data_IF_737381767991
#
_entry.id   IF_737381767991
#
_cell.length_a   1.000
_cell.length_b   1.000
_cell.length_c   1.000
_cell.angle_alpha   90.00
_cell.angle_beta   90.00
_cell.angle_gamma   90.00
#
_symmetry.space_group_name_H-M   'P 1'
#
loop_
_entity.id
_entity.type
_entity.pdbx_description
1 polymer ?
#
# COMPACT_ATOMS: atom_id res chain seq x y z
N UNK A 1 11.92 11.58 22.58
CA UNK A 1 10.96 10.76 22.35
C UNK A 1 11.43 10.44 21.03
N UNK A 2 11.87 9.07 20.26
CA UNK A 2 12.60 8.69 18.75
C UNK A 2 10.94 8.75 17.90
N UNK A 3 11.71 8.64 16.66
CA UNK A 3 10.66 8.80 15.84
C UNK A 3 9.54 7.53 15.94
N UNK A 4 9.88 6.18 16.13
CA UNK A 4 9.25 5.19 16.46
C UNK A 4 8.32 5.23 17.25
N UNK A 5 9.45 5.82 18.32
CA UNK A 5 8.11 5.94 19.79
C UNK A 5 6.89 7.24 19.07
N UNK A 6 7.05 8.08 18.25
CA UNK A 6 6.25 8.49 18.35
C UNK A 6 5.61 8.67 17.13
N UNK A 7 6.12 7.70 16.33
CA UNK A 7 5.08 6.76 14.88
C UNK A 7 4.42 6.20 16.14
N UNK A 8 4.25 5.33 17.18
CA UNK A 8 3.86 4.65 18.23
C UNK A 8 2.93 5.10 19.06
N UNK A 9 2.88 6.56 19.38
CA UNK A 9 2.60 6.86 20.72
C UNK A 9 2.23 8.35 20.64
N UNK A 10 2.08 8.77 19.46
CA UNK A 10 2.32 10.64 19.19
C UNK A 10 1.78 10.52 17.70
N UNK A 11 2.28 11.54 17.44
CA UNK A 11 2.75 11.56 15.64
C UNK A 11 4.22 12.16 15.20
N UNK A 12 4.57 11.38 14.10
CA UNK A 12 6.00 12.14 13.72
C UNK A 12 5.88 12.65 12.23
N UNK A 13 6.89 13.49 11.37
CA UNK A 13 6.62 13.70 10.79
C UNK A 13 8.03 12.58 9.75
N UNK A 14 7.35 12.31 8.52
CA UNK A 14 7.83 11.60 7.68
C UNK A 14 8.44 11.99 6.16
N UNK A 15 9.30 12.29 5.80
CA UNK A 15 9.66 12.12 4.57
C UNK A 15 9.35 11.04 3.35
N UNK A 16 9.08 11.18 2.26
CA UNK A 16 8.33 10.16 1.31
C UNK A 16 9.06 10.09 0.19
N UNK A 17 10.50 10.22 0.22
CA UNK A 17 11.34 10.07 -1.57
C UNK A 17 10.86 8.76 -2.42
N UNK A 18 10.92 9.62 -3.55
CA UNK A 18 10.87 8.41 -4.73
C UNK A 18 9.13 7.98 -4.61
N UNK A 19 8.50 8.86 -4.34
CA UNK A 19 7.08 8.80 -4.97
C UNK A 19 6.51 8.39 -5.86
N UNK A 20 6.55 7.61 -7.03
CA UNK A 20 5.98 7.37 -8.05
C UNK A 20 4.19 8.29 -8.46
N UNK A 21 4.94 9.52 -8.83
CA UNK A 21 3.52 10.57 -8.73
C UNK A 21 3.26 11.10 -10.08
N UNK A 22 1.85 10.89 -10.59
CA UNK A 22 1.04 10.72 -12.00
C UNK A 22 0.54 11.99 -11.97
N UNK A 23 0.49 13.02 -12.69
CA UNK A 23 -0.82 14.17 -12.75
C UNK A 23 -1.78 13.42 -14.25
N UNK A 24 -2.71 13.20 -13.93
CA UNK A 24 -4.41 13.25 -14.90
C UNK A 24 -4.94 14.37 -15.21
N UNK A 25 -4.85 14.84 -16.16
CA UNK A 25 -5.67 16.10 -16.22
C UNK A 25 -6.48 15.51 -17.96
N UNK A 26 -7.37 16.90 -17.83
CA UNK A 26 -8.18 16.25 -18.74
C UNK A 26 -10.06 16.15 -18.06
N UNK A 27 -10.93 16.17 -19.12
CA UNK A 27 -12.76 16.51 -18.64
C UNK A 27 -12.52 15.02 -18.20
N UNK A 28 -12.39 14.43 -19.35
CA UNK A 28 -12.12 12.81 -18.97
C UNK A 28 -11.61 11.93 -17.90
N UNK A 29 -10.95 12.65 -16.58
CA UNK A 29 -9.81 12.17 -16.16
C UNK A 29 -10.55 11.13 -14.97
N UNK A 30 -11.63 11.51 -14.79
CA UNK A 30 -12.09 11.11 -13.57
C UNK A 30 -12.62 9.43 -14.52
N UNK A 31 -13.36 9.67 -15.54
CA UNK A 31 -13.87 8.30 -16.08
C UNK A 31 -12.98 7.34 -16.16
N UNK A 32 -11.59 7.91 -16.87
CA UNK A 32 -10.25 6.88 -17.45
C UNK A 32 -10.11 6.36 -16.08
N UNK A 33 -9.47 7.47 -15.23
CA UNK A 33 -9.26 6.20 -13.60
C UNK A 33 -10.17 5.45 -13.20
N UNK A 34 -11.30 5.61 -13.02
CA UNK A 34 -12.20 4.69 -13.12
C UNK A 34 -12.45 3.73 -13.34
N UNK A 35 -12.66 3.74 -14.57
CA UNK A 35 -12.84 2.35 -15.30
C UNK A 35 -11.25 1.52 -15.54
N UNK A 36 -10.15 2.26 -15.33
CA UNK A 36 -9.31 1.45 -15.19
C UNK A 36 -8.82 0.83 -14.06
N UNK A 37 -8.88 0.94 -12.80
CA UNK A 37 -9.14 0.65 -11.43
C UNK A 37 -10.22 0.21 -10.55
N UNK A 38 -10.43 -0.49 -9.50
CA UNK A 38 -11.12 -1.00 -8.69
C UNK A 38 -11.49 -0.45 -7.50
N UNK A 39 -11.56 0.94 -7.38
CA UNK A 39 -12.70 1.58 -6.51
C UNK A 39 -12.75 3.13 -7.09
N UNK A 40 -13.74 3.19 -6.09
CA UNK A 40 -15.12 4.23 -6.77
C UNK A 40 -14.41 5.98 -7.23
N UNK A 41 -13.41 6.04 -7.99
CA UNK A 41 -12.80 7.31 -8.01
C UNK A 41 -13.72 8.31 -8.71
N UNK A 42 -14.55 7.92 -9.42
CA UNK A 42 -15.57 9.01 -10.62
C UNK A 42 -16.07 10.16 -9.29
N UNK A 43 -16.62 9.25 -8.27
CA UNK A 43 -17.57 10.08 -7.08
C UNK A 43 -16.48 10.94 -6.38
N UNK A 44 -15.64 10.77 -6.03
CA UNK A 44 -14.41 11.50 -5.39
C UNK A 44 -14.70 13.31 -5.26
N UNK A 45 -14.96 13.99 -4.63
CA UNK A 45 -14.84 15.59 -4.24
C UNK A 45 -13.07 15.73 -4.74
N UNK A 46 -13.13 17.47 -4.91
CA UNK A 46 -12.24 18.01 -4.76
C UNK A 46 -11.38 17.74 -2.85
N UNK A 47 -10.29 17.21 -2.80
CA UNK A 47 -9.94 16.97 -1.35
C UNK A 47 -10.05 16.10 -0.91
N UNK A 48 -10.87 15.00 -1.38
CA UNK A 48 -10.75 13.48 -1.05
C UNK A 48 -9.84 12.62 -1.76
N UNK A 49 -9.42 11.53 -1.15
CA UNK A 49 -8.57 10.14 -1.98
C UNK A 49 -9.34 9.33 -1.60
N UNK A 50 -9.02 8.19 -2.56
CA UNK A 50 -9.06 6.82 -2.44
C UNK A 50 -8.23 5.59 -2.59
N UNK A 51 -7.74 4.97 -1.58
CA UNK A 51 -6.65 3.87 -2.45
C UNK A 51 -7.35 2.87 -3.57
N UNK A 52 -6.54 2.90 -4.55
CA UNK A 52 -7.27 1.53 -5.62
C UNK A 52 -6.14 0.58 -6.16
N UNK A 53 -6.56 -0.38 -6.31
CA UNK A 53 -5.80 -1.59 -7.61
C UNK A 53 -5.77 -1.22 -9.33
N UNK A 54 -5.01 -1.09 -9.79
CA UNK A 54 -4.76 -0.92 -11.39
C UNK A 54 -4.85 -2.62 -11.67
N UNK A 55 -5.72 -3.52 -12.58
CA UNK A 55 -5.35 -4.73 -13.13
C UNK A 55 -5.11 -5.03 -14.32
N UNK A 56 -4.79 -6.06 -14.78
CA UNK A 56 -4.68 -6.52 -16.27
C UNK A 56 -6.15 -7.52 -16.39
N UNK A 57 -6.08 -7.55 -17.30
CA UNK A 57 -7.24 -8.52 -18.18
C UNK A 57 -7.68 -9.55 -17.28
N UNK A 58 -6.80 -10.15 -16.69
CA UNK A 58 -6.70 -11.92 -16.07
C UNK A 58 -6.77 -11.39 -14.68
N UNK A 59 -7.27 -10.21 -14.05
CA UNK A 59 -7.49 -9.68 -12.68
C UNK A 59 -6.35 -9.80 -11.71
N UNK A 60 -5.13 -9.34 -12.44
CA UNK A 60 -4.00 -9.32 -11.84
C UNK A 60 -3.49 -8.01 -11.62
N UNK A 61 -3.35 -7.98 -10.34
CA UNK A 61 -2.45 -6.62 -10.08
C UNK A 61 -0.92 -5.87 -10.87
N UNK A 62 -1.59 -5.12 -11.80
CA UNK A 62 -0.20 -4.44 -12.36
C UNK A 62 0.48 -3.02 -10.63
N UNK A 63 -0.24 -2.29 -10.80
CA UNK A 63 -0.12 -1.14 -9.36
C UNK A 63 -1.29 -1.49 -8.47
N UNK A 64 -0.66 -0.47 -7.47
CA UNK A 64 -1.85 0.38 -6.51
C UNK A 64 -1.63 1.69 -6.63
N UNK A 65 -2.55 2.80 -6.28
CA UNK A 65 -2.45 3.96 -5.97
C UNK A 65 -2.79 4.91 -5.06
N UNK A 66 -2.58 5.37 -4.56
CA UNK A 66 -3.99 6.94 -4.16
C UNK A 66 -4.06 7.45 -4.76
N UNK A 67 -5.58 7.72 -5.56
CA UNK A 67 -5.80 8.43 -6.28
C UNK A 67 -6.18 9.78 -5.73
N UNK A 68 -5.80 10.83 -5.72
CA UNK A 68 -6.17 12.16 -5.07
C UNK A 68 -6.67 13.34 -5.63
N UNK A 69 -8.28 13.48 -5.64
CA UNK A 69 -8.83 14.81 -6.33
C UNK A 69 -8.32 16.13 -5.72
N UNK A 70 -8.01 16.58 -6.54
CA UNK A 70 -7.43 18.24 -6.77
C UNK A 70 -8.72 18.96 -7.76
N UNK A 71 -8.13 20.10 -7.63
CA UNK A 71 -9.70 20.79 -8.85
C UNK A 71 -10.10 20.77 -9.95
N UNK A 72 -8.63 20.60 -10.50
CA UNK A 72 -8.67 20.23 -11.88
C UNK A 72 -7.67 19.26 -12.68
N UNK A 73 -7.69 18.64 -11.57
CA UNK A 73 -6.65 17.03 -11.69
C UNK A 73 -6.57 16.08 -10.71
N UNK A 74 -6.53 14.63 -11.40
CA UNK A 74 -6.03 13.35 -10.24
C UNK A 74 -4.40 13.55 -10.24
N UNK A 75 -4.25 13.38 -8.71
CA UNK A 75 -3.13 12.96 -8.44
C UNK A 75 -2.86 11.34 -8.21
N UNK A 76 -2.36 10.77 -8.94
CA UNK A 76 -2.07 9.12 -8.14
C UNK A 76 -0.48 9.15 -7.54
N UNK A 77 -0.41 9.06 -6.67
CA UNK A 77 0.44 8.04 -5.74
C UNK A 77 1.16 6.78 -5.72
N UNK A 78 1.36 6.30 -6.09
CA UNK A 78 2.32 4.78 -6.14
C UNK A 78 3.29 4.82 -5.82
N UNK A 79 4.05 3.25 -5.46
CA UNK A 79 5.53 3.04 -5.34
C UNK A 79 5.66 3.38 -6.18
N UNK A 80 7.45 3.74 -6.17
CA UNK A 80 8.66 3.99 -7.64
C UNK A 80 8.52 2.85 -8.28
N UNK A 81 8.49 1.81 -7.73
CA UNK A 81 8.45 0.05 -8.88
C UNK A 81 7.00 0.23 -9.83
N UNK A 82 6.34 0.46 -9.47
CA UNK A 82 5.05 0.63 -10.39
C UNK A 82 4.49 1.33 -11.03
N UNK A 83 5.43 2.53 -10.79
CA UNK A 83 4.94 3.97 -11.27
C UNK A 83 5.39 4.50 -13.21
N UNK A 84 6.26 3.73 -13.70
CA UNK A 84 6.61 3.14 -15.66
C UNK A 84 5.61 2.57 -16.05
N UNK A 85 5.01 1.48 -15.08
CA UNK A 85 3.89 0.30 -15.42
C UNK A 85 2.59 1.12 -15.72
N UNK A 86 2.67 1.59 -13.93
CA UNK A 86 0.64 1.96 -14.16
C UNK A 86 1.16 3.55 -15.46
N UNK A 87 1.83 4.10 -15.81
CA UNK A 87 1.71 5.34 -16.70
C UNK A 87 1.48 4.46 -18.14
N UNK A 88 2.22 3.23 -18.11
CA UNK A 88 2.16 2.99 -19.43
C UNK A 88 0.91 2.18 -20.16
N UNK A 89 0.10 1.69 -18.89
CA UNK A 89 -0.60 1.13 -18.53
C UNK A 89 -1.90 2.45 -18.66
N UNK A 90 -2.30 3.00 -18.43
CA UNK A 90 -2.78 4.34 -18.76
C UNK A 90 -3.17 5.09 -19.90
N UNK A 91 -1.93 4.89 -20.28
CA UNK A 91 -1.76 5.89 -21.36
C UNK A 91 -2.02 5.07 -22.70
N UNK A 92 -2.20 3.42 -22.46
CA UNK A 92 -2.53 2.81 -23.66
C UNK A 92 -3.78 2.82 -24.27
N UNK A 93 -4.49 3.17 -22.92
CA UNK A 93 -5.98 3.06 -23.04
C UNK A 93 -6.63 4.42 -23.07
N UNK A 94 -5.61 5.51 -23.48
CA UNK A 94 -6.19 7.10 -23.86
C UNK A 94 -6.43 6.62 -25.35
N UNK A 95 -7.32 6.62 -26.15
CA UNK A 95 -7.85 6.49 -27.39
C UNK A 95 -8.42 8.15 -27.93
N UNK A 96 -9.73 8.33 -27.55
CA UNK A 96 -10.22 9.54 -28.00
C UNK A 96 -10.81 10.31 -26.98
N UNK A 97 -10.44 10.29 -25.02
CA UNK A 97 -10.65 10.68 -24.36
C UNK A 97 -9.94 12.14 -24.24
N UNK A 98 -10.49 12.79 -23.55
CA UNK A 98 -9.69 14.06 -23.17
C UNK A 98 -8.99 14.02 -22.10
N UNK A 99 -7.70 13.18 -22.21
CA UNK A 99 -6.96 13.27 -20.57
C UNK A 99 -5.61 13.28 -21.15
N UNK A 100 -4.49 13.78 -20.41
CA UNK A 100 -3.13 14.11 -20.45
C UNK A 100 -2.86 13.36 -19.45
N UNK A 101 -1.45 12.16 -19.32
CA UNK A 101 -0.42 12.14 -18.01
C UNK A 101 0.47 13.13 -18.02
N UNK A 102 1.11 13.57 -16.87
CA UNK A 102 2.46 14.16 -16.69
C UNK A 102 2.98 13.31 -16.01
N UNK A 103 3.88 12.86 -16.06
CA UNK A 103 4.97 12.42 -14.49
C UNK A 103 5.65 13.66 -13.58
N UNK A 104 4.98 13.61 -12.71
CA UNK A 104 5.57 14.94 -12.03
C UNK A 104 6.24 14.53 -10.38
N UNK A 105 6.75 13.15 -10.79
CA UNK A 105 7.65 12.50 -10.00
C UNK A 105 9.14 13.67 -8.91
N UNK A 106 9.26 14.21 -9.99
CA UNK A 106 10.76 15.50 -9.95
C UNK A 106 9.94 16.48 -9.83
N UNK A 107 8.46 16.72 -9.50
CA UNK A 107 8.15 18.31 -9.42
C UNK A 107 7.79 18.16 -8.11
N UNK A 108 6.91 16.87 -7.58
CA UNK A 108 6.70 17.26 -6.01
C UNK A 108 7.04 16.17 -5.56
N UNK A 109 6.93 16.78 -4.12
CA UNK A 109 7.49 16.12 -3.00
C UNK A 109 6.41 15.56 -1.82
N UNK A 110 6.22 14.21 -1.45
CA UNK A 110 5.30 14.09 -0.85
C UNK A 110 6.11 13.70 0.89
N UNK A 111 5.27 14.55 1.56
CA UNK A 111 5.50 14.88 3.04
C UNK A 111 4.52 14.33 3.99
N UNK A 112 4.13 13.20 4.68
CA UNK A 112 3.60 13.30 5.77
C UNK A 112 3.57 13.48 7.48
N UNK A 113 2.69 13.25 8.46
CA UNK A 113 2.27 12.91 9.39
C UNK A 113 2.00 11.91 9.63
N UNK A 114 2.19 10.78 10.46
CA UNK A 114 2.00 9.46 10.74
C UNK A 114 1.81 9.17 11.90
N UNK A 115 1.22 8.20 12.84
CA UNK A 115 1.12 7.96 14.42
C UNK A 115 -0.76 8.67 14.44
N UNK A 116 -0.99 7.81 15.69
CA UNK A 116 -2.50 7.77 16.41
C UNK A 116 -2.99 9.20 16.81
N UNK A 117 -2.29 10.59 16.75
CA UNK A 117 -2.35 11.31 17.41
C UNK A 117 -1.75 12.19 16.24
N UNK A 118 -1.62 12.07 14.94
CA UNK A 118 -1.75 12.78 13.62
C UNK A 118 -2.99 13.61 13.35
N UNK A 119 -2.86 14.63 13.21
CA UNK A 119 -3.89 15.63 12.47
C UNK A 119 -3.60 15.98 11.49
N UNK A 120 -4.39 16.02 10.50
CA UNK A 120 -4.63 17.31 9.04
C UNK A 120 -4.71 18.62 9.35
N UNK A 121 -4.12 18.80 7.67
CA UNK A 121 -4.07 20.27 7.88
C UNK A 121 -3.85 20.79 6.46
N UNK A 122 -4.15 21.56 5.97
CA UNK A 122 -5.28 22.61 4.71
C UNK A 122 -3.89 21.62 3.76
N UNK A 123 -4.83 20.95 2.72
CA UNK A 123 -4.33 20.44 1.62
C UNK A 123 -3.27 19.09 2.13
N UNK A 124 -3.51 18.49 3.20
CA UNK A 124 -3.05 17.13 3.65
C UNK A 124 -4.33 16.18 2.95
N UNK A 125 -3.91 14.99 2.99
CA UNK A 125 -4.67 13.89 2.52
C UNK A 125 -4.95 12.83 3.33
N UNK A 126 -6.04 12.25 4.07
CA UNK A 126 -6.24 11.27 4.90
C UNK A 126 -5.22 9.81 4.54
N UNK A 127 -4.12 9.91 4.07
CA UNK A 127 -3.03 8.57 3.45
C UNK A 127 -1.72 8.25 4.55
N UNK A 128 -1.97 7.16 4.97
CA UNK A 128 -0.80 6.20 5.93
C UNK A 128 -0.04 5.35 5.04
N UNK A 129 1.26 5.55 5.33
CA UNK A 129 2.75 5.05 4.72
C UNK A 129 2.76 3.48 5.60
N UNK A 130 1.96 3.75 6.82
CA UNK A 130 2.57 2.77 8.03
C UNK A 130 1.09 1.89 8.68
N UNK A 131 -0.03 2.31 7.75
CA UNK A 131 -1.12 1.61 8.29
C UNK A 131 -1.58 2.29 9.55
N UNK A 132 -2.53 3.08 9.67
CA UNK A 132 -3.36 3.54 10.60
C UNK A 132 -3.97 4.84 10.25
N UNK A 133 -3.49 6.28 11.44
CA UNK A 133 -3.61 7.27 11.37
C UNK A 133 -2.38 7.55 10.64
N UNK A 134 -2.90 8.62 9.39
CA UNK A 134 -1.66 9.58 8.57
C UNK A 134 -2.17 10.52 7.73
N UNK A 135 -1.46 11.44 7.71
CA UNK A 135 -1.59 12.59 6.85
C UNK A 135 -0.94 13.07 6.01
N UNK A 136 -1.01 13.08 4.07
CA UNK A 136 -0.06 13.14 3.89
C UNK A 136 -0.19 14.56 2.61
N UNK A 137 0.74 15.28 2.26
CA UNK A 137 0.56 16.65 1.49
C UNK A 137 1.88 16.18 -0.11
N UNK A 138 1.26 17.01 -0.91
CA UNK A 138 2.06 16.75 -1.91
C UNK A 138 2.24 18.53 -1.97
N UNK A 139 4.17 18.62 -2.53
CA UNK A 139 4.24 19.79 -2.36
C UNK A 139 5.72 19.81 -3.42
N UNK A 140 5.80 21.10 -4.01
CA UNK A 140 6.81 21.63 -4.54
C UNK A 140 7.72 22.47 -3.81
N UNK A 141 7.41 22.90 -2.96
CA UNK A 141 8.46 23.73 -1.43
C UNK A 141 8.22 22.82 -0.45
N UNK A 142 9.45 22.11 -0.38
CA UNK A 142 9.15 20.49 0.43
C UNK A 142 9.84 20.88 2.01
N UNK A 143 11.18 22.23 1.82
CA UNK A 143 11.49 22.70 2.72
C UNK A 143 10.99 23.73 3.95
N UNK A 144 9.54 24.08 2.93
CA UNK A 144 8.90 24.98 4.26
C UNK A 144 7.93 24.02 4.63
N UNK A 145 7.12 23.13 3.48
CA UNK A 145 6.28 22.20 4.36
C UNK A 145 7.12 21.45 5.20
N UNK A 146 8.17 20.51 5.45
CA UNK A 146 9.11 20.19 6.30
C UNK A 146 9.53 21.07 7.52
N UNK A 147 9.51 22.35 7.45
CA UNK A 147 9.63 23.40 8.73
C UNK A 147 8.66 23.60 9.52
N UNK A 148 7.61 23.63 8.89
CA UNK A 148 6.26 23.85 9.39
C UNK A 148 5.66 23.25 10.27
N UNK A 149 6.20 21.82 10.09
CA UNK A 149 5.83 20.47 10.76
C UNK A 149 6.89 20.05 11.91
N UNK A 150 7.95 21.15 12.07
CA UNK A 150 9.16 20.73 12.80
C UNK A 150 8.80 20.36 14.38
N UNK A 151 7.54 20.87 14.92
CA UNK A 151 7.18 20.65 16.58
C UNK A 151 6.87 18.51 16.51
N UNK A 152 6.66 18.31 15.03
CA UNK A 152 6.68 16.56 15.29
C UNK A 152 8.25 15.73 15.29
N UNK A 153 8.23 15.36 16.14
CA UNK A 153 9.89 14.58 15.66
C UNK A 153 9.64 13.86 14.54
N UNK A 154 11.18 14.21 13.62
CA UNK A 154 11.52 12.78 12.33
C UNK A 154 11.19 11.60 12.67
N UNK A 155 10.60 10.86 12.14
CA UNK A 155 11.00 9.44 12.04
C UNK A 155 11.77 8.72 10.47
N UNK A 156 12.48 8.28 9.99
CA UNK A 156 13.30 7.64 9.76
C UNK A 156 12.91 6.26 8.29
N UNK A 157 13.66 6.04 7.45
CA UNK A 157 12.64 5.08 6.52
C UNK A 157 12.73 3.61 6.98
N UNK A 158 13.86 3.41 8.14
CA UNK A 158 13.79 2.44 9.14
C UNK A 158 12.99 2.00 10.23
N UNK A 159 12.60 3.34 10.70
CA UNK A 159 11.76 3.30 11.92
C UNK A 159 10.28 3.71 10.97
N UNK A 160 9.94 3.93 10.42
CA UNK A 160 8.64 3.78 9.14
C UNK A 160 8.21 2.37 8.76
N UNK A 161 9.61 1.76 8.84
CA UNK A 161 9.27 -0.28 7.80
C UNK A 161 9.17 -0.34 8.77
N UNK A 162 9.79 -0.41 10.36
CA UNK A 162 9.39 -1.01 11.33
C UNK A 162 8.23 -0.92 11.52
N UNK A 163 7.52 0.20 11.77
CA UNK A 163 5.99 0.36 12.29
C UNK A 163 4.93 -0.13 11.28
N UNK A 164 5.70 0.00 10.34
CA UNK A 164 4.16 -0.34 8.79
C UNK A 164 4.44 -2.05 9.35
N UNK A 165 5.73 -2.52 9.26
CA UNK A 165 5.24 -4.83 9.18
C UNK A 165 4.60 -4.82 11.00
N UNK A 166 5.21 -4.14 12.07
CA UNK A 166 3.98 -4.36 13.15
C UNK A 166 2.68 -4.24 12.63
N UNK A 167 2.25 -3.26 12.37
CA UNK A 167 1.11 -3.10 11.95
C UNK A 167 0.67 -3.92 10.99
N UNK A 168 1.40 -4.75 10.30
CA UNK A 168 1.04 -5.53 9.61
C UNK A 168 0.66 -4.96 8.14
N UNK A 169 0.81 -3.49 7.49
CA UNK A 169 0.78 -2.86 6.30
C UNK A 169 1.27 -3.37 5.08
N UNK A 170 0.78 -3.57 4.11
CA UNK A 170 1.64 -4.26 2.89
C UNK A 170 2.19 -3.28 1.92
N UNK A 171 3.14 -3.35 1.30
CA UNK A 171 3.52 -2.30 0.61
C UNK A 171 3.55 -3.39 -1.23
N UNK A 172 3.22 -2.15 -2.66
CA UNK A 172 2.99 -2.51 -3.62
C UNK A 172 4.60 -3.29 -3.89
N UNK A 173 5.37 -3.94 -5.05
CA UNK A 173 6.07 -4.52 -4.69
C UNK A 173 6.72 -4.62 -4.43
N UNK A 174 7.02 -5.74 -2.92
CA UNK A 174 7.04 -5.95 -2.49
C UNK A 174 6.31 -6.92 -1.64
N UNK A 175 5.15 -6.77 -1.29
CA UNK A 175 4.30 -7.62 -0.54
C UNK A 175 3.38 -8.38 -1.26
N UNK A 176 3.01 -7.38 -2.00
CA UNK A 176 2.04 -7.47 -3.36
C UNK A 176 2.42 -7.64 -4.51
N UNK A 177 2.64 -8.92 -4.93
CA UNK A 177 3.40 -8.78 -6.49
C UNK A 177 2.30 -8.76 -7.64
N UNK A 178 2.80 -8.51 -8.54
CA UNK A 178 1.86 -9.14 -10.38
C UNK A 178 1.34 -10.19 -10.11
N UNK A 179 1.21 -11.33 -9.86
CA UNK A 179 1.27 -12.50 -9.40
C UNK A 179 -0.15 -12.56 -8.66
N UNK A 180 -0.46 -11.50 -7.85
CA UNK A 180 -1.67 -11.67 -6.97
C UNK A 180 -3.08 -11.13 -7.15
N UNK A 181 -3.96 -11.90 -6.64
CA UNK A 181 -5.21 -11.37 -6.72
C UNK A 181 -5.46 -10.42 -5.89
N UNK A 182 -6.55 -9.19 -6.22
CA UNK A 182 -7.08 -7.94 -4.68
C UNK A 182 -7.28 -9.39 -3.69
N UNK A 183 -7.86 -10.19 -3.48
CA UNK A 183 -7.94 -10.73 -2.54
C UNK A 183 -7.54 -11.74 -1.96
N UNK A 184 -6.18 -12.10 -2.66
CA UNK A 184 -4.90 -12.72 -1.42
C UNK A 184 -4.32 -11.22 -0.73
N UNK A 185 -4.61 -9.90 -1.03
CA UNK A 185 -4.33 -9.24 -0.20
C UNK A 185 -4.65 -8.63 1.10
N UNK A 186 -5.68 -8.87 1.20
CA UNK A 186 -6.53 -8.33 2.55
C UNK A 186 -6.98 -7.12 2.41
N UNK A 187 -6.46 -6.22 1.64
CA UNK A 187 -6.85 -4.99 1.32
C UNK A 187 -8.44 -5.05 0.51
N UNK A 188 -9.16 -5.29 1.08
CA UNK A 188 -10.75 -5.42 0.21
C UNK A 188 -11.31 -3.80 0.17
N UNK A 189 -10.92 -3.16 1.40
CA UNK A 189 -11.67 -1.40 1.36
C UNK A 189 -10.74 -0.80 -0.29
N UNK A 190 -10.16 -1.16 -0.83
CA UNK A 190 -9.32 -0.86 -1.86
C UNK A 190 -10.14 -1.39 -3.54
N UNK A 191 -11.36 -2.19 -2.96
CA UNK A 191 -12.20 -2.64 -4.36
C UNK A 191 -13.78 -2.36 -3.92
N UNK A 192 -14.34 -1.23 -4.80
CA UNK A 192 -15.68 -0.90 -4.76
C UNK A 192 -16.30 -2.21 -5.81
N UNK A 193 -17.30 -2.99 -4.92
CA UNK A 193 -18.20 -3.79 -5.99
C UNK A 193 -19.90 -3.00 -6.25
N UNK A 194 -19.86 -2.20 -5.80
CA UNK A 194 -20.94 -1.36 -6.13
C UNK A 194 -20.86 -0.44 -7.66
N UNK A 195 -19.49 -0.27 -7.71
CA UNK A 195 -19.06 0.96 -9.00
C UNK A 195 -19.46 0.18 -10.45
N UNK A 196 -19.21 0.86 -11.50
CA UNK A 196 -19.37 0.20 -12.94
C UNK A 196 -18.49 -0.51 -13.43
N UNK A 197 -18.30 -0.77 -14.54
CA UNK A 197 -17.18 -2.23 -14.86
C UNK A 197 -15.93 -1.12 -14.90
N UNK A 198 -14.90 -1.90 -14.89
CA UNK A 198 -13.78 -1.59 -15.06
C UNK A 198 -12.75 -3.19 -15.90
N UNK A 199 -11.87 -2.69 -15.95
CA UNK A 199 -10.29 -3.51 -16.39
C UNK A 199 -10.62 -4.85 -15.15
N UNK A 200 -10.58 -6.24 -15.75
CA UNK A 200 -9.96 -7.17 -14.91
C UNK A 200 -11.16 -7.33 -13.81
N UNK A 201 -12.68 -6.91 -13.51
CA UNK A 201 -13.50 -6.80 -12.98
C UNK A 201 -14.44 -8.39 -13.15
N UNK A 202 -14.51 -9.14 -13.84
CA UNK A 202 -15.18 -10.15 -14.01
C UNK A 202 -14.12 -11.23 -13.33
N UNK A 203 -12.78 -11.41 -13.26
CA UNK A 203 -12.05 -12.22 -12.55
C UNK A 203 -12.38 -11.67 -11.13
N UNK A 204 -12.21 -10.81 -10.54
CA UNK A 204 -12.91 -9.75 -9.18
C UNK A 204 -13.89 -10.70 -8.93
N UNK A 205 -14.85 -10.30 -9.34
CA UNK A 205 -16.46 -10.93 -9.02
C UNK A 205 -16.63 -12.72 -9.03
N UNK A 206 -15.58 -13.06 -9.95
CA UNK A 206 -15.80 -14.62 -9.68
C UNK A 206 -14.95 -15.44 -8.90
N UNK A 207 -13.89 -14.62 -8.51
CA UNK A 207 -13.41 -14.94 -6.75
C UNK A 207 -14.16 -14.81 -6.16
N UNK A 208 -14.77 -13.75 -6.05
CA UNK A 208 -16.02 -13.35 -5.17
C UNK A 208 -17.13 -14.03 -4.47
N UNK A 209 -17.63 -14.42 -5.93
CA UNK A 209 -18.95 -15.72 -6.11
C UNK A 209 -18.61 -16.86 -5.56
N UNK A 210 -17.47 -16.83 -6.02
CA UNK A 210 -17.01 -18.87 -6.30
C UNK A 210 -16.28 -19.58 -4.72
N UNK A 211 -15.60 -18.15 -4.55
CA UNK A 211 -14.77 -18.15 -2.84
C UNK A 211 -13.57 -18.64 -2.87
N UNK A 212 -12.19 -18.84 -4.17
CA UNK A 212 -11.55 -19.75 -4.20
C UNK A 212 -10.37 -19.63 -4.07
N UNK A 213 -9.71 -18.19 -3.13
CA UNK A 213 -8.85 -17.48 -2.47
C UNK A 213 -7.93 -18.96 -2.00
N UNK A 214 -6.85 -19.63 -2.42
CA UNK A 214 -6.41 -20.61 -1.68
C UNK A 214 -4.70 -20.32 -0.79
N UNK A 215 -4.45 -18.72 -1.17
CA UNK A 215 -3.76 -18.40 0.18
C UNK A 215 -3.69 -16.67 0.46
N UNK A 216 -3.55 -16.06 1.36
CA UNK A 216 -3.58 -15.04 1.54
C UNK A 216 -2.15 -14.51 2.28
N UNK A 217 -1.90 -12.85 2.02
CA UNK A 217 -1.07 -12.31 2.65
C UNK A 217 -1.57 -11.59 4.11
N UNK A 218 -0.62 -12.47 4.97
CA UNK A 218 -0.44 -12.13 6.58
C UNK A 218 0.36 -11.75 7.18
N UNK A 219 0.29 -11.25 8.38
CA UNK A 219 0.99 -10.56 9.46
C UNK A 219 1.41 -11.92 10.27
N UNK A 220 2.76 -12.18 10.33
CA UNK A 220 3.68 -13.26 11.20
C UNK A 220 4.12 -12.44 11.94
N UNK A 221 4.60 -13.72 13.37
CA UNK A 221 5.46 -13.37 14.12
C UNK A 221 6.51 -14.67 13.84
N UNK A 222 7.79 -14.57 14.01
CA UNK A 222 8.71 -15.08 13.95
C UNK A 222 9.43 -15.31 15.27
N UNK A 223 10.04 -16.78 15.65
CA UNK A 223 10.77 -16.88 16.93
C UNK A 223 12.20 -16.30 16.78
N UNK A 224 12.83 -15.55 17.74
CA UNK A 224 14.06 -14.93 17.58
C UNK A 224 14.62 -13.85 17.07
N UNK A 225 15.79 -13.61 17.38
CA UNK A 225 16.11 -12.18 16.27
C UNK A 225 16.91 -12.52 15.17
N UNK A 226 17.01 -13.27 14.30
CA UNK A 226 17.16 -13.63 13.12
C UNK A 226 16.32 -13.29 12.13
N UNK A 227 16.43 -12.39 11.44
CA UNK A 227 15.84 -12.15 10.45
C UNK A 227 15.31 -12.15 9.11
N UNK A 228 14.55 -13.47 8.64
CA UNK A 228 14.34 -14.14 7.37
C UNK A 228 14.68 -13.14 6.31
N UNK A 229 14.90 -13.63 5.30
CA UNK A 229 15.25 -13.01 3.88
C UNK A 229 14.03 -12.96 3.33
N UNK A 230 13.66 -11.99 2.47
CA UNK A 230 12.94 -11.99 1.38
C UNK A 230 12.64 -13.24 0.61
N UNK A 231 11.60 -13.78 0.10
CA UNK A 231 11.27 -15.19 -0.05
C UNK A 231 11.36 -16.37 0.54
N UNK A 232 12.25 -16.39 1.93
CA UNK A 232 12.14 -17.35 2.86
C UNK A 232 11.00 -18.41 2.99
N UNK A 233 11.30 -19.19 2.14
CA UNK A 233 10.05 -20.34 2.35
C UNK A 233 9.55 -20.57 3.75
N UNK A 234 7.95 -20.66 3.90
CA UNK A 234 7.63 -21.40 5.08
C UNK A 234 6.67 -22.72 5.36
N UNK A 235 7.00 -23.48 6.17
CA UNK A 235 6.60 -24.91 5.53
C UNK A 235 5.56 -24.92 6.83
N UNK A 236 4.55 -26.07 7.17
CA UNK A 236 4.16 -26.69 7.80
C UNK A 236 4.15 -28.38 7.73
N UNK A 237 5.18 -29.08 9.24
CA UNK A 237 6.01 -29.87 8.75
C UNK A 237 6.66 -29.94 7.18
N UNK A 238 6.55 -31.36 6.08
CA UNK A 238 7.15 -31.09 5.17
C UNK A 238 6.53 -30.58 3.99
N UNK A 239 5.48 -29.96 4.16
CA UNK A 239 4.57 -29.18 3.02
C UNK A 239 5.00 -27.42 3.26
N UNK A 240 5.13 -27.29 1.65
CA UNK A 240 5.48 -26.03 1.62
C UNK A 240 3.86 -24.90 1.75
N UNK A 241 4.14 -23.94 2.68
CA UNK A 241 3.08 -23.53 3.51
C UNK A 241 2.42 -22.12 2.84
N UNK A 242 3.90 -21.67 2.62
CA UNK A 242 4.16 -20.03 1.74
C UNK A 242 5.48 -19.51 1.65
N UNK A 243 5.81 -18.27 1.89
CA UNK A 243 7.17 -17.60 1.84
C UNK A 243 7.14 -16.09 2.54
N UNK A 244 8.03 -15.66 2.76
CA UNK A 244 8.56 -14.49 4.05
C UNK A 244 8.25 -13.51 2.25
N UNK A 245 7.59 -11.71 2.41
CA UNK A 245 7.52 -11.06 1.63
C UNK A 245 8.62 -9.68 2.62
N UNK A 246 8.33 -9.68 3.14
CA UNK A 246 9.25 -8.52 3.92
C UNK A 246 9.25 -8.46 5.25
N UNK A 247 10.19 -8.60 6.35
CA UNK A 247 10.59 -8.90 7.74
C UNK A 247 11.51 -7.64 8.88
N UNK A 248 11.70 -7.54 9.79
CA UNK A 248 12.33 -6.39 10.37
C UNK A 248 11.95 -7.15 11.99
N UNK A 249 13.02 -6.64 12.51
CA UNK A 249 12.99 -6.98 14.24
C UNK A 249 12.75 -6.02 15.04
N UNK A 250 11.60 -6.59 15.94
CA UNK A 250 11.03 -5.55 16.71
C UNK A 250 11.48 -5.62 17.93
N UNK A 251 12.50 -4.38 18.51
CA UNK A 251 12.69 -4.77 19.78
C UNK A 251 11.77 -4.55 21.14
N UNK A 252 10.52 -3.84 20.72
CA UNK A 252 9.72 -3.88 21.61
C UNK A 252 8.63 -4.93 21.46
N UNK A 253 8.60 -5.76 20.55
CA UNK A 253 7.87 -7.22 20.86
C UNK A 253 8.73 -8.19 20.97
N UNK A 254 10.35 -7.68 21.10
CA UNK A 254 11.11 -9.15 21.71
C UNK A 254 11.33 -10.20 20.70
N UNK A 255 10.91 -10.06 19.26
CA UNK A 255 10.45 -10.86 18.27
C UNK A 255 10.56 -10.24 16.64
N UNK A 256 11.04 -11.27 15.86
CA UNK A 256 10.57 -10.45 14.09
C UNK A 256 9.39 -10.26 13.77
N UNK A 257 9.00 -9.38 13.23
CA UNK A 257 7.33 -8.90 12.53
C UNK A 257 7.94 -9.13 11.30
N UNK A 258 6.76 -9.58 10.61
CA UNK A 258 7.05 -9.96 9.53
C UNK A 258 5.25 -9.88 8.27
N UNK A 259 5.50 -9.78 6.81
CA UNK A 259 4.60 -10.20 6.02
C UNK A 259 5.08 -11.41 5.07
N UNK A 260 4.22 -12.51 4.91
CA UNK A 260 3.98 -13.28 3.83
C UNK A 260 2.98 -14.05 3.36
N UNK A 261 3.23 -14.44 2.05
CA UNK A 261 1.91 -15.37 1.43
C UNK A 261 1.74 -16.23 1.96
N UNK A 262 0.92 -16.77 2.82
CA UNK A 262 0.44 -17.98 3.52
C UNK A 262 -0.79 -19.02 2.58
N UNK A 263 -1.04 -20.43 2.38
CA UNK A 263 -2.09 -20.78 1.94
C UNK A 263 -3.17 -21.35 3.07
N UNK A 264 -4.03 -20.78 2.65
CA UNK A 264 -5.38 -21.14 3.74
C UNK A 264 -5.31 -22.42 4.77
N UNK A 265 -4.42 -23.15 3.66
CA UNK A 265 -4.58 -24.83 4.46
C UNK A 265 -3.49 -25.09 5.67
N UNK A 266 -3.13 -23.75 5.59
CA UNK A 266 -1.35 -24.14 6.38
C UNK A 266 -1.81 -23.61 7.85
N UNK A 267 -2.85 -23.29 8.45
CA UNK A 267 -3.04 -23.18 9.22
C UNK A 267 -2.09 -21.86 10.65
N UNK A 268 -1.97 -21.98 11.56
CA UNK A 268 -1.53 -20.97 12.09
C UNK A 268 0.25 -20.83 12.94
N UNK A 269 0.50 -22.27 12.62
CA UNK A 269 2.01 -22.73 13.25
C UNK A 269 2.79 -23.15 11.92
N UNK A 270 3.44 -22.27 11.66
CA UNK A 270 4.39 -22.71 10.48
C UNK A 270 5.73 -22.61 11.12
N UNK A 271 6.55 -23.11 9.86
CA UNK A 271 7.99 -22.54 10.52
C UNK A 271 9.06 -22.27 9.13
N UNK A 272 9.83 -22.01 9.50
CA UNK A 272 11.19 -21.32 8.11
C UNK A 272 12.12 -22.78 7.79
N UNK A 273 12.42 -22.46 7.06
CA UNK A 273 13.57 -24.24 6.61
C UNK A 273 14.35 -24.64 7.61
N UNK A 274 15.18 -23.80 8.48
CA UNK A 274 16.25 -23.83 10.00
C UNK A 274 15.11 -24.46 10.32
N UNK A 275 13.93 -24.97 10.81
CA UNK A 275 12.84 -25.14 11.83
C UNK A 275 12.53 -23.71 12.79
N UNK A 276 13.14 -22.87 12.52
CA UNK A 276 12.56 -21.81 13.61
C UNK A 276 10.90 -21.50 13.30
N UNK A 277 10.47 -21.16 14.48
CA UNK A 277 8.86 -21.15 14.64
C UNK A 277 8.42 -20.06 13.56
N UNK A 278 7.24 -19.95 13.41
CA UNK A 278 6.72 -18.97 12.65
C UNK A 278 5.24 -18.78 13.28
N UNK A 279 4.44 -18.04 13.65
CA UNK A 279 2.89 -18.08 14.06
C UNK A 279 1.97 -16.84 12.95
N UNK A 280 1.20 -16.77 12.08
CA UNK A 280 0.24 -15.99 11.63
C UNK A 280 -0.62 -15.24 12.92
N UNK A 281 0.34 -13.71 12.61
CA UNK A 281 -0.26 -13.12 13.76
C UNK A 281 -2.09 -12.43 13.31
N UNK A 282 -2.54 -12.03 14.21
CA UNK A 282 -3.89 -11.10 13.92
C UNK A 282 -3.34 -9.84 13.31
N UNK A 283 -3.76 -9.77 11.80
CA UNK A 283 -3.79 -8.19 11.64
C UNK A 283 -4.28 -7.45 12.52
N UNK A 284 -3.59 -5.84 12.94
CA UNK A 284 -4.34 -4.99 13.25
C UNK A 284 -5.66 -4.79 12.24
N UNK A 285 -6.83 -4.90 12.86
CA UNK A 285 -7.53 -3.89 11.84
C UNK A 285 -7.53 -3.18 11.81
N UNK A 286 -7.06 -2.59 10.44
CA UNK A 286 -7.49 -1.25 9.56
C UNK A 286 -8.70 -0.30 9.21
#
# INVERSE_FOLDING_TARGET
>A
MTGYEALRLSAARVRLPGRGLIRVNGEDRARLVHAMSTNQVQALQTGECCHTFFLNAQGRILADAWVVCQEDSLLLDTEPEAKDKLFAHLDKFIIADDVTLEDVTEQLAAIAVEGPLAEGWPGAFPISAVGGVGWRAYTDDPESLWKRLEHYPEADAQERELVRLENGHPRCGVDILETHLVQETGQMQSVSFTKGCYLGQEIVERVRSRGAVHRHLRALRVAGHAVPAPMSELTLGEAKAGFVTSAAYSERLGEVVALGMVKDSSGNALQLADGTPVRVAQAATW
#
